data_IF_817901846166
#
_entry.id   IF_817901846166
#
_cell.length_a   1.000
_cell.length_b   1.000
_cell.length_c   1.000
_cell.angle_alpha   90.00
_cell.angle_beta   90.00
_cell.angle_gamma   90.00
#
_symmetry.space_group_name_H-M   'P 1'
#
loop_
_entity.id
_entity.type
_entity.pdbx_description
1 polymer ?
#
# COMPACT_ATOMS: atom_id res chain seq x y z
N UNK A 1 -39.15 -50.18 -31.27
CA UNK A 1 -38.72 -49.48 -30.41
C UNK A 1 -38.23 -48.38 -30.73
N UNK A 2 -38.18 -46.94 -30.48
CA UNK A 2 -37.87 -45.75 -31.10
C UNK A 2 -36.43 -45.43 -29.89
N UNK A 3 -35.68 -43.79 -29.81
CA UNK A 3 -35.03 -44.24 -29.39
C UNK A 3 -34.50 -43.01 -28.56
N UNK A 4 -33.15 -43.11 -27.84
CA UNK A 4 -32.67 -42.43 -26.43
C UNK A 4 -32.04 -41.09 -26.87
N UNK A 5 -32.46 -40.10 -26.62
CA UNK A 5 -31.58 -38.90 -26.48
C UNK A 5 -32.60 -37.55 -26.03
N UNK A 6 -32.42 -36.57 -25.85
CA UNK A 6 -30.91 -35.68 -24.79
C UNK A 6 -31.56 -35.25 -23.64
N UNK A 7 -30.64 -35.32 -22.76
CA UNK A 7 -30.29 -34.30 -21.35
C UNK A 7 -29.70 -33.28 -22.12
N UNK A 8 -30.44 -32.29 -22.12
CA UNK A 8 -29.92 -30.72 -22.15
C UNK A 8 -29.75 -29.92 -21.37
N UNK A 9 -27.97 -29.67 -20.82
CA UNK A 9 -27.95 -28.51 -20.03
C UNK A 9 -28.62 -27.47 -20.45
N UNK A 10 -29.35 -26.45 -19.72
CA UNK A 10 -29.91 -24.85 -20.00
C UNK A 10 -29.21 -24.26 -19.14
N UNK A 11 -28.53 -23.50 -19.64
CA UNK A 11 -27.62 -21.65 -19.28
C UNK A 11 -28.35 -20.63 -18.80
N UNK A 12 -28.50 -21.23 -17.68
CA UNK A 12 -29.43 -19.65 -17.01
C UNK A 12 -28.15 -18.81 -16.98
N UNK A 13 -28.38 -17.69 -18.02
CA UNK A 13 -28.09 -16.19 -18.34
C UNK A 13 -28.40 -15.64 -16.95
N UNK A 14 -27.29 -15.31 -16.33
CA UNK A 14 -27.10 -14.49 -14.83
C UNK A 14 -27.57 -13.08 -15.36
N UNK A 15 -28.27 -12.02 -15.46
CA UNK A 15 -28.46 -10.84 -15.29
C UNK A 15 -27.04 -10.22 -14.52
N UNK A 16 -26.14 -9.28 -15.14
CA UNK A 16 -25.47 -8.45 -14.04
C UNK A 16 -25.61 -7.88 -13.09
N UNK A 17 -25.41 -7.37 -12.09
CA UNK A 17 -26.03 -6.85 -10.80
C UNK A 17 -24.94 -5.73 -10.83
N UNK A 18 -25.57 -4.73 -11.64
CA UNK A 18 -25.05 -3.09 -11.54
C UNK A 18 -25.63 -2.47 -10.50
N UNK A 19 -24.01 -2.31 -8.79
CA UNK A 19 -24.51 -1.76 -8.07
C UNK A 19 -24.68 0.55 -8.43
N UNK A 20 -25.55 1.02 -8.06
CA UNK A 20 -25.03 2.14 -8.53
C UNK A 20 -24.25 3.06 -7.04
N UNK A 21 -23.12 4.17 -7.43
CA UNK A 21 -22.02 4.52 -6.95
C UNK A 21 -23.06 6.10 -6.03
N UNK A 22 -22.35 5.99 -4.54
CA UNK A 22 -22.72 6.69 -3.97
C UNK A 22 -22.21 8.02 -4.39
N UNK A 23 -24.04 9.06 -4.65
CA UNK A 23 -23.23 10.14 -4.79
C UNK A 23 -23.73 11.28 -3.69
N UNK A 24 -23.14 12.12 -2.97
CA UNK A 24 -22.93 12.42 -1.54
C UNK A 24 -23.32 14.47 -2.56
N UNK A 25 -24.45 14.51 -2.27
CA UNK A 25 -25.36 16.04 -2.27
C UNK A 25 -25.36 16.70 -1.23
N UNK A 26 -24.52 17.65 -1.29
CA UNK A 26 -24.80 18.67 -0.85
C UNK A 26 -25.56 19.59 -1.20
N UNK A 27 -26.05 20.78 -1.21
CA UNK A 27 -26.76 21.48 -2.07
C UNK A 27 -27.05 23.01 -1.39
N UNK A 28 -26.96 24.27 -1.99
CA UNK A 28 -27.29 25.49 -1.57
C UNK A 28 -27.36 26.35 -2.56
N UNK A 29 -27.56 27.13 -3.66
CA UNK A 29 -28.32 28.11 -3.94
C UNK A 29 -27.86 29.13 -3.67
N UNK A 30 -27.82 30.70 -4.34
CA UNK A 30 -28.33 30.93 -5.28
C UNK A 30 -27.39 31.86 -6.65
N UNK A 31 -28.12 31.99 -7.76
CA UNK A 31 -27.49 32.64 -9.08
C UNK A 31 -27.51 34.13 -8.63
N UNK A 32 -27.36 35.00 -10.12
CA UNK A 32 -26.16 35.23 -10.69
C UNK A 32 -25.62 36.97 -10.72
N UNK A 33 -24.68 37.47 -10.93
CA UNK A 33 -24.37 38.64 -11.18
C UNK A 33 -22.91 39.03 -12.44
N UNK A 34 -23.30 39.31 -13.36
CA UNK A 34 -22.15 39.91 -14.03
C UNK A 34 -21.22 41.08 -14.04
N UNK A 35 -20.59 41.47 -14.24
CA UNK A 35 -19.48 42.90 -14.44
C UNK A 35 -18.14 42.55 -14.26
N UNK A 36 -17.34 43.01 -15.26
CA UNK A 36 -16.10 43.66 -16.14
C UNK A 36 -15.59 44.94 -15.01
N UNK A 37 -15.13 45.26 -14.48
CA UNK A 37 -13.92 46.39 -14.92
C UNK A 37 -12.59 46.52 -14.43
N UNK A 38 -11.71 47.08 -15.23
CA UNK A 38 -10.47 47.71 -15.32
C UNK A 38 -10.20 48.63 -14.18
N UNK A 39 -9.29 48.11 -13.44
CA UNK A 39 -8.25 49.74 -13.30
C UNK A 39 -6.32 49.47 -12.89
N UNK A 40 -5.99 49.65 -13.88
CA UNK A 40 -4.53 50.02 -13.65
C UNK A 40 -4.34 51.05 -12.45
N UNK A 41 -2.73 50.95 -11.38
CA UNK A 41 -1.40 51.49 -11.98
C UNK A 41 -0.85 51.16 -10.59
N UNK A 42 0.58 51.33 -10.32
CA UNK A 42 1.86 51.43 -11.27
C UNK A 42 3.11 50.95 -10.84
N UNK A 43 3.86 50.24 -12.05
CA UNK A 43 5.11 50.71 -12.01
C UNK A 43 5.91 50.89 -10.44
N UNK A 44 7.29 50.59 -10.25
CA UNK A 44 8.60 50.24 -10.83
C UNK A 44 9.51 49.72 -9.00
N UNK A 45 10.89 49.24 -9.59
CA UNK A 45 11.54 48.51 -10.76
C UNK A 45 12.72 47.37 -9.90
N UNK A 46 12.82 46.74 -10.98
CA UNK A 46 13.99 45.60 -11.28
C UNK A 46 15.30 45.83 -10.07
N UNK A 47 15.38 44.71 -9.64
CA UNK A 47 16.84 44.13 -9.26
C UNK A 47 17.05 43.12 -9.48
N UNK A 48 18.72 43.15 -10.49
CA UNK A 48 19.61 42.46 -10.98
C UNK A 48 19.86 41.15 -10.79
N UNK A 49 18.81 40.28 -10.83
CA UNK A 49 19.59 38.78 -10.66
C UNK A 49 21.20 38.90 -11.12
N UNK A 50 22.24 38.69 -10.55
CA UNK A 50 23.61 38.62 -10.49
C UNK A 50 23.85 37.34 -10.49
N UNK A 51 24.32 36.47 -11.72
CA UNK A 51 24.79 34.98 -12.02
C UNK A 51 26.09 35.09 -11.47
N UNK A 52 25.84 34.55 -9.95
CA UNK A 52 26.97 34.33 -8.94
C UNK A 52 27.50 32.80 -9.57
N UNK A 53 28.30 33.05 -10.92
CA UNK A 53 29.34 31.74 -10.94
C UNK A 53 29.81 31.38 -9.80
N UNK A 54 29.26 30.45 -9.12
CA UNK A 54 30.09 29.38 -8.04
C UNK A 54 31.14 29.03 -8.12
N UNK A 55 32.00 29.48 -8.12
CA UNK A 55 33.80 29.24 -7.93
C UNK A 55 34.15 27.99 -6.93
N UNK A 56 34.82 27.28 -7.97
CA UNK A 56 35.01 25.99 -7.25
C UNK A 56 35.51 25.97 -6.04
N UNK A 57 35.15 25.46 -5.39
CA UNK A 57 35.89 25.27 -3.86
C UNK A 57 36.83 24.76 -4.19
N UNK A 58 38.40 25.43 -3.64
CA UNK A 58 39.58 24.55 -3.50
C UNK A 58 39.32 24.01 -2.38
N UNK A 59 39.68 22.50 -2.75
CA UNK A 59 39.19 21.02 -1.64
C UNK A 59 40.15 21.81 -0.77
N UNK A 60 40.24 22.39 0.28
CA UNK A 60 40.84 21.89 2.04
C UNK A 60 41.65 20.95 2.02
N UNK A 61 42.86 20.47 1.43
CA UNK A 61 43.57 19.41 1.96
C UNK A 61 44.15 19.63 3.09
N UNK A 62 42.97 18.41 4.35
CA UNK A 62 43.17 18.17 5.32
C UNK A 62 44.27 17.45 5.09
N UNK A 63 45.57 18.15 5.80
CA UNK A 63 46.68 17.21 6.01
C UNK A 63 46.40 16.23 6.34
N UNK A 64 46.56 14.92 6.18
CA UNK A 64 46.20 13.41 6.26
C UNK A 64 46.92 13.60 8.35
N UNK A 65 46.26 13.62 9.44
CA UNK A 65 46.89 13.14 10.52
C UNK A 65 48.10 12.33 10.72
N UNK A 66 48.30 11.52 9.60
CA UNK A 66 49.10 10.48 9.09
C UNK A 66 50.89 11.41 9.19
N UNK A 67 50.93 13.03 8.77
CA UNK A 67 52.24 13.57 8.26
C UNK A 67 52.75 14.48 9.86
N UNK A 68 51.58 14.28 10.58
CA UNK A 68 52.08 15.06 12.23
C UNK A 68 53.22 14.48 12.72
N UNK A 69 53.56 13.27 12.49
CA UNK A 69 54.72 12.61 12.49
C UNK A 69 55.55 12.40 11.66
N UNK A 70 55.65 12.78 11.08
CA UNK A 70 56.85 13.23 10.00
C UNK A 70 57.56 14.62 9.79
N UNK A 71 58.62 14.42 9.69
CA UNK A 71 59.50 15.79 9.48
C UNK A 71 59.46 16.02 7.35
N UNK A 72 59.90 17.42 7.48
CA UNK A 72 61.01 17.24 5.84
C UNK A 72 62.15 16.72 5.83
N UNK A 73 62.69 16.42 5.32
CA UNK A 73 64.55 16.16 4.85
C UNK A 73 65.38 17.36 5.40
N UNK A 74 66.48 17.00 6.07
CA UNK A 74 67.31 18.45 6.91
C UNK A 74 68.58 18.11 6.43
N UNK A 75 69.12 18.77 6.46
CA UNK A 75 71.22 18.52 6.07
C UNK A 75 70.98 17.94 4.62
N UNK A 76 71.65 17.13 5.10
CA UNK A 76 72.42 16.01 3.83
C UNK A 76 71.42 14.89 3.28
N UNK A 77 70.39 15.05 3.92
CA UNK A 77 69.27 13.74 3.78
C UNK A 77 68.87 13.95 2.42
N UNK A 78 68.28 12.65 1.97
CA UNK A 78 67.56 12.78 0.73
C UNK A 78 66.29 13.43 0.44
N UNK A 79 65.94 14.13 -0.67
CA UNK A 79 65.13 15.24 -0.40
C UNK A 79 63.95 14.41 -1.67
N UNK A 80 63.64 13.76 -2.29
CA UNK A 80 63.39 13.05 -3.49
C UNK A 80 63.93 11.94 -3.91
N UNK A 81 62.57 10.86 -4.15
CA UNK A 81 62.77 9.64 -4.67
C UNK A 81 61.87 9.28 -6.14
N UNK A 82 62.42 9.06 -6.84
CA UNK A 82 61.56 8.83 -8.27
C UNK A 82 60.73 9.80 -8.63
N UNK A 83 61.01 11.46 -8.20
CA UNK A 83 60.66 12.92 -8.54
C UNK A 83 59.07 13.02 -7.25
N UNK A 84 59.01 12.08 -6.54
CA UNK A 84 57.98 12.32 -4.94
C UNK A 84 59.16 12.96 -4.02
N UNK A 85 58.77 13.75 -3.23
CA UNK A 85 59.32 14.03 -1.83
C UNK A 85 59.42 13.29 -0.90
N UNK A 86 60.47 13.11 0.02
CA UNK A 86 60.36 11.69 0.55
C UNK A 86 60.32 12.97 2.29
N UNK A 87 59.55 11.89 2.84
CA UNK A 87 58.91 12.61 4.29
C UNK A 87 60.19 11.57 5.22
N UNK A 88 60.37 11.98 6.47
CA UNK A 88 61.24 11.30 7.67
C UNK A 88 60.50 10.87 8.72
N UNK A 89 60.78 9.78 9.27
CA UNK A 89 60.15 9.88 10.76
C UNK A 89 60.16 10.69 11.57
N UNK A 90 59.59 11.42 12.69
CA UNK A 90 60.03 11.63 13.30
C UNK A 90 60.33 11.41 15.21
N UNK A 91 60.22 9.81 14.53
CA UNK A 91 60.60 9.31 16.06
C UNK A 91 61.49 7.85 15.63
N UNK A 92 62.40 7.50 14.38
CA UNK A 92 63.06 7.56 14.49
C UNK A 92 64.46 8.34 13.86
N UNK A 93 65.64 8.08 14.81
CA UNK A 93 66.74 8.75 15.04
C UNK A 93 67.88 7.91 14.19
N UNK A 94 68.42 6.78 14.63
CA UNK A 94 69.45 5.85 14.06
C UNK A 94 69.28 4.48 13.95
N UNK A 95 68.92 4.07 12.24
CA UNK A 95 68.60 4.70 11.41
C UNK A 95 67.58 5.06 11.21
N UNK A 96 67.44 6.50 10.48
CA UNK A 96 66.40 7.35 10.37
C UNK A 96 65.65 6.50 9.05
N UNK A 97 64.27 6.71 9.87
CA UNK A 97 63.17 5.99 8.64
C UNK A 97 62.53 7.05 7.77
N UNK A 98 62.51 6.42 6.24
CA UNK A 98 61.77 7.51 5.05
C UNK A 98 60.63 6.89 4.45
N UNK A 99 59.92 7.35 3.84
CA UNK A 99 58.90 7.01 2.49
C UNK A 99 58.25 8.16 1.88
N UNK A 100 58.14 7.99 0.76
CA UNK A 100 56.95 8.97 -0.42
C UNK A 100 55.37 8.48 0.31
N UNK A 101 55.24 6.87 0.25
CA UNK A 101 53.91 6.49 0.47
C UNK A 101 53.23 7.20 1.47
N UNK A 102 52.33 7.07 1.95
CA UNK A 102 51.21 7.00 2.88
C UNK A 102 51.09 5.95 3.65
N UNK A 103 51.15 4.53 2.70
CA UNK A 103 50.61 2.96 2.98
C UNK A 103 51.47 2.65 3.85
N UNK A 104 53.35 2.99 3.32
CA UNK A 104 53.78 2.53 4.15
C UNK A 104 54.36 3.00 5.17
N UNK A 105 54.14 4.76 5.43
CA UNK A 105 54.05 5.61 6.36
C UNK A 105 52.81 5.11 7.55
N UNK A 106 51.91 4.59 7.44
CA UNK A 106 50.93 3.73 8.40
C UNK A 106 51.11 2.75 8.77
N UNK A 107 51.99 2.09 7.88
CA UNK A 107 52.24 0.34 8.22
C UNK A 107 53.94 0.34 9.39
N UNK A 108 54.48 1.78 8.68
CA UNK A 108 55.57 2.26 10.03
C UNK A 108 54.80 2.91 11.58
N UNK A 109 54.12 3.89 11.14
CA UNK A 109 53.79 4.32 12.33
C UNK A 109 53.36 3.13 13.24
N UNK A 110 52.47 2.06 12.99
CA UNK A 110 51.79 0.64 13.46
C UNK A 110 52.56 -0.25 14.65
N UNK A 111 53.79 -0.50 13.03
CA UNK A 111 55.27 -1.71 13.78
C UNK A 111 55.85 -1.15 14.49
N UNK A 112 56.59 -0.13 14.22
CA UNK A 112 58.09 0.53 14.95
C UNK A 112 57.29 1.46 16.39
N UNK A 113 56.17 2.18 16.01
CA UNK A 113 55.82 3.01 17.45
C UNK A 113 54.87 2.77 17.55
N UNK A 114 53.82 1.72 17.34
CA UNK A 114 52.41 1.32 17.76
C UNK A 114 50.98 2.31 18.23
N UNK A 115 51.21 3.18 16.85
CA UNK A 115 50.73 4.21 16.61
C UNK A 115 49.83 4.11 15.42
N UNK A 116 48.48 3.63 15.93
CA UNK A 116 47.13 3.13 14.88
C UNK A 116 46.83 5.01 14.11
N UNK A 117 47.38 4.82 12.95
CA UNK A 117 47.00 6.12 12.17
C UNK A 117 45.23 5.54 11.36
N UNK A 118 44.41 5.89 12.15
CA UNK A 118 43.11 5.14 11.82
C UNK A 118 42.55 6.17 10.15
N UNK A 119 42.15 5.47 9.34
CA UNK A 119 41.77 6.21 8.06
C UNK A 119 40.23 6.76 8.56
N UNK A 120 39.90 7.46 9.11
CA UNK A 120 38.83 8.16 9.06
C UNK A 120 38.28 7.97 7.75
N UNK A 121 37.20 7.44 7.79
CA UNK A 121 36.35 6.48 6.35
C UNK A 121 35.22 8.22 6.30
N UNK A 122 36.01 8.78 5.09
CA UNK A 122 35.35 9.71 4.87
C UNK A 122 34.06 9.90 4.87
N UNK A 123 33.62 10.91 5.39
CA UNK A 123 32.75 11.29 5.96
C UNK A 123 31.47 11.50 5.03
N UNK A 124 31.81 11.84 3.62
CA UNK A 124 31.06 11.52 2.22
C UNK A 124 30.85 10.09 1.99
N UNK A 125 31.48 8.70 2.36
CA UNK A 125 31.31 7.86 2.11
C UNK A 125 30.17 6.91 3.11
N UNK A 126 30.62 7.60 4.33
CA UNK A 126 29.26 6.93 5.35
C UNK A 126 28.27 8.01 4.87
N UNK A 127 28.49 8.96 4.59
CA UNK A 127 26.70 9.54 4.02
C UNK A 127 26.23 8.83 3.33
N UNK A 128 26.67 8.82 1.98
CA UNK A 128 26.43 7.86 1.21
C UNK A 128 25.90 6.76 1.36
N UNK A 129 26.50 5.53 2.01
CA UNK A 129 26.39 4.76 2.55
C UNK A 129 24.79 4.33 3.23
N UNK A 130 24.94 5.71 4.28
CA UNK A 130 23.67 5.75 4.93
C UNK A 130 22.77 6.20 4.28
N UNK A 131 22.87 6.97 3.33
CA UNK A 131 21.77 7.48 2.16
C UNK A 131 21.02 6.40 1.44
N UNK A 132 22.11 5.14 0.88
CA UNK A 132 21.59 3.87 0.52
C UNK A 132 21.40 3.12 1.26
N UNK A 133 21.04 3.06 2.86
CA UNK A 133 20.76 1.56 3.22
C UNK A 133 19.32 2.38 3.52
N UNK A 134 19.05 4.03 3.46
CA UNK A 134 17.70 4.63 3.96
C UNK A 134 16.74 4.64 2.20
N UNK A 135 17.46 4.15 1.23
CA UNK A 135 16.74 3.79 0.20
C UNK A 135 16.53 2.73 -0.16
N UNK A 136 17.31 1.39 0.55
CA UNK A 136 16.92 0.18 0.60
C UNK A 136 16.04 0.07 1.62
N UNK A 137 15.30 0.32 2.54
CA UNK A 137 14.87 0.05 3.77
C UNK A 137 13.37 0.14 3.19
N UNK A 138 13.54 1.86 2.45
CA UNK A 138 11.99 2.43 1.69
C UNK A 138 12.23 1.67 0.54
N UNK A 139 12.68 0.98 -0.53
CA UNK A 139 12.05 0.42 -1.27
C UNK A 139 11.65 -0.90 -1.02
N UNK A 140 12.19 -1.57 -0.33
CA UNK A 140 11.49 -3.00 0.79
C UNK A 140 10.72 -3.02 1.80
N UNK A 141 10.44 -1.76 2.12
CA UNK A 141 8.49 -1.53 2.56
C UNK A 141 7.86 -0.68 1.59
N UNK A 142 7.86 -0.61 0.48
CA UNK A 142 7.29 0.22 -0.24
C UNK A 142 6.91 -1.42 -1.40
N UNK A 143 7.52 -2.56 -1.08
CA UNK A 143 7.87 -4.10 -2.13
C UNK A 143 6.74 -4.53 -1.16
N UNK A 144 7.29 -4.20 0.11
CA UNK A 144 6.13 -5.26 0.97
C UNK A 144 4.51 -4.95 1.27
N UNK A 145 4.45 -3.06 1.09
CA UNK A 145 2.93 -2.69 0.91
C UNK A 145 2.60 -3.02 -0.74
N UNK A 146 3.24 -3.39 -1.98
CA UNK A 146 2.62 -3.40 -3.36
C UNK A 146 2.07 -4.81 -3.13
N UNK A 147 3.36 -5.30 -2.39
CA UNK A 147 2.97 -7.30 -2.48
C UNK A 147 1.20 -7.60 -1.93
N UNK A 148 1.61 -6.97 -0.48
CA UNK A 148 0.22 -7.30 0.41
C UNK A 148 -0.62 -6.34 0.05
N UNK A 149 -0.69 -5.09 -0.71
CA UNK A 149 -1.81 -4.66 -1.93
C UNK A 149 -2.94 -5.74 -3.15
N UNK A 150 -1.40 -6.07 -3.80
CA UNK A 150 -1.76 -7.57 -4.54
C UNK A 150 -2.58 -8.64 -4.08
N UNK A 151 -1.93 -9.12 -2.64
CA UNK A 151 -2.66 -10.22 -1.97
C UNK A 151 -3.71 -9.95 -1.73
N UNK A 152 -4.24 -8.61 -1.06
CA UNK A 152 -5.77 -7.96 -0.39
C UNK A 152 -6.38 -8.39 -2.35
N UNK A 153 -5.89 -7.72 -2.90
CA UNK A 153 -6.46 -7.51 -3.88
C UNK A 153 -7.41 -8.78 -5.00
N UNK A 154 -6.11 -10.01 -4.75
CA UNK A 154 -6.63 -11.41 -5.12
C UNK A 154 -7.75 -11.66 -4.26
N UNK A 155 -7.78 -11.28 -2.81
CA UNK A 155 -8.16 -11.99 -2.08
C UNK A 155 -10.02 -11.29 -1.98
N UNK A 156 -10.02 -10.32 -2.38
CA UNK A 156 -10.94 -9.69 -3.25
C UNK A 156 -11.75 -10.38 -3.97
N UNK A 157 -11.15 -10.17 -5.27
CA UNK A 157 -11.13 -11.26 -6.53
C UNK A 157 -11.62 -12.54 -6.30
N UNK A 158 -11.14 -13.34 -5.30
CA UNK A 158 -12.01 -14.55 -4.97
C UNK A 158 -12.87 -14.61 -4.55
N UNK A 159 -13.67 -13.46 -3.90
CA UNK A 159 -15.03 -13.66 -3.47
C UNK A 159 -15.89 -13.36 -5.01
N UNK A 160 -16.90 -14.24 -5.33
CA UNK A 160 -18.16 -14.00 -6.31
C UNK A 160 -18.85 -13.58 -5.47
N UNK A 161 -19.40 -12.07 -5.79
CA UNK A 161 -19.97 -11.67 -4.87
C UNK A 161 -21.40 -11.96 -4.84
N UNK A 162 -21.59 -12.19 -5.96
CA UNK A 162 -23.24 -12.90 -6.66
C UNK A 162 -23.69 -13.78 -5.65
N UNK A 163 -22.76 -15.23 -5.41
CA UNK A 163 -22.89 -16.58 -5.31
C UNK A 163 -22.87 -16.14 -3.38
N UNK A 164 -22.14 -15.32 -3.40
CA UNK A 164 -21.98 -15.10 -1.34
C UNK A 164 -23.31 -14.64 -0.97
N UNK A 165 -23.46 -13.36 -1.90
CA UNK A 165 -25.09 -12.78 -1.38
C UNK A 165 -26.44 -13.76 -1.37
N UNK A 166 -26.30 -14.81 -2.46
CA UNK A 166 -27.19 -15.50 -2.55
C UNK A 166 -27.82 -16.52 -1.38
N UNK A 167 -25.89 -17.60 -0.96
CA UNK A 167 -25.98 -18.24 -0.47
C UNK A 167 -26.28 -17.82 1.12
N UNK A 168 -25.99 -16.23 1.18
CA UNK A 168 -26.09 -15.49 3.03
C UNK A 168 -27.73 -15.35 2.97
N UNK A 169 -28.59 -14.97 1.89
CA UNK A 169 -29.89 -14.87 1.89
C UNK A 169 -30.35 -16.25 1.74
N UNK A 170 -30.22 -17.42 1.47
CA UNK A 170 -30.63 -18.51 1.70
C UNK A 170 -30.40 -19.09 3.17
N UNK A 171 -29.21 -18.71 3.46
CA UNK A 171 -28.72 -19.55 4.84
C UNK A 171 -29.72 -18.52 5.95
N UNK A 172 -30.36 -16.99 6.19
CA UNK A 172 -30.94 -16.23 6.55
C UNK A 172 -32.51 -16.89 6.55
N UNK A 173 -33.02 -17.08 5.19
CA UNK A 173 -34.26 -17.33 5.29
C UNK A 173 -34.62 -19.25 5.29
N UNK A 174 -33.77 -19.87 5.19
CA UNK A 174 -33.62 -21.11 5.28
C UNK A 174 -33.46 -21.92 6.65
N UNK A 175 -32.75 -21.61 7.43
CA UNK A 175 -32.65 -21.02 8.98
C UNK A 175 -33.12 -20.48 10.12
N UNK A 176 -34.60 -19.55 9.07
CA UNK A 176 -34.74 -18.67 10.30
C UNK A 176 -33.82 -17.88 10.97
N UNK A 177 -32.97 -17.13 10.67
CA UNK A 177 -32.15 -15.94 11.62
C UNK A 177 -32.66 -15.12 10.86
N UNK A 178 -32.32 -14.21 12.40
CA UNK A 178 -32.60 -13.03 12.53
C UNK A 178 -31.88 -11.94 11.24
N UNK A 179 -32.42 -10.92 10.67
CA UNK A 179 -31.83 -10.19 10.02
C UNK A 179 -30.53 -9.68 10.17
N UNK A 180 -30.28 -9.44 11.58
CA UNK A 180 -29.63 -8.37 12.02
C UNK A 180 -28.18 -9.49 12.85
N UNK A 181 -28.27 -11.06 11.85
CA UNK A 181 -27.17 -11.84 12.32
C UNK A 181 -26.11 -11.60 11.43
N UNK A 182 -26.01 -11.00 10.85
CA UNK A 182 -25.03 -10.18 9.94
C UNK A 182 -23.90 -9.57 10.78
N UNK A 183 -24.73 -8.93 11.79
CA UNK A 183 -23.75 -8.15 12.83
C UNK A 183 -23.37 -8.70 13.69
N UNK A 184 -23.35 -9.83 13.88
CA UNK A 184 -23.53 -10.91 15.10
C UNK A 184 -21.48 -10.93 14.83
N UNK A 185 -20.88 -10.95 16.14
CA UNK A 185 -19.09 -11.00 15.89
C UNK A 185 -18.93 -12.13 15.58
N UNK A 186 -19.16 -13.57 15.74
CA UNK A 186 -19.11 -14.55 15.73
C UNK A 186 -19.55 -15.15 14.11
N UNK A 187 -19.95 -14.76 13.80
CA UNK A 187 -20.72 -14.56 11.76
C UNK A 187 -19.58 -13.92 11.47
N UNK A 188 -19.03 -12.59 11.63
CA UNK A 188 -18.13 -11.95 11.51
C UNK A 188 -16.79 -12.58 11.54
N UNK A 189 -16.56 -12.70 12.19
CA UNK A 189 -15.26 -13.93 12.78
C UNK A 189 -15.14 -15.27 11.76
N UNK A 190 -16.32 -16.04 11.98
CA UNK A 190 -16.54 -16.83 10.85
C UNK A 190 -15.77 -16.82 9.65
N UNK A 191 -16.74 -15.44 8.84
CA UNK A 191 -16.35 -15.14 7.60
C UNK A 191 -14.93 -15.00 7.50
N UNK A 192 -14.45 -13.74 8.37
CA UNK A 192 -13.01 -13.29 7.96
C UNK A 192 -11.93 -14.70 8.53
N UNK A 193 -12.02 -15.94 9.34
CA UNK A 193 -11.86 -16.68 9.21
C UNK A 193 -11.29 -17.56 7.72
N UNK A 194 -12.07 -17.18 6.94
CA UNK A 194 -12.24 -18.01 5.39
C UNK A 194 -11.26 -16.78 4.86
N UNK A 195 -12.04 -16.14 5.08
CA UNK A 195 -11.07 -14.51 3.92
C UNK A 195 -11.28 -13.62 5.06
N UNK A 196 -9.93 -13.27 5.25
CA UNK A 196 -9.79 -11.82 5.95
C UNK A 196 -10.01 -10.34 5.64
N UNK A 197 -10.39 -10.19 3.85
CA UNK A 197 -10.73 -9.31 3.50
C UNK A 197 -12.57 -9.35 3.19
N UNK A 198 -13.05 -10.19 3.54
CA UNK A 198 -14.46 -10.66 3.85
C UNK A 198 -15.35 -9.42 4.18
N UNK A 199 -14.58 -9.41 5.32
CA UNK A 199 -15.54 -8.26 6.32
C UNK A 199 -15.40 -6.56 5.49
N UNK A 200 -14.86 -6.40 4.84
CA UNK A 200 -14.75 -5.00 3.88
C UNK A 200 -15.78 -5.62 2.70
N UNK A 201 -16.86 -6.73 2.80
CA UNK A 201 -16.80 -6.52 1.01
C UNK A 201 -18.76 -7.28 1.56
N UNK A 202 -18.91 -7.55 3.23
CA UNK A 202 -20.15 -7.97 3.66
C UNK A 202 -21.24 -7.11 3.93
N UNK A 203 -22.63 -7.59 3.53
CA UNK A 203 -23.46 -6.87 3.92
C UNK A 203 -23.70 -7.20 5.35
N UNK A 204 -23.69 -5.35 6.02
CA UNK A 204 -23.06 -4.93 7.51
C UNK A 204 -24.53 -4.64 8.13
N UNK A 205 -25.87 -4.32 7.26
CA UNK A 205 -26.51 -4.03 7.80
C UNK A 205 -27.69 -4.80 7.32
N UNK A 206 -29.17 -5.33 8.49
CA UNK A 206 -29.81 -6.04 8.36
C UNK A 206 -31.01 -5.45 7.66
N UNK A 207 -31.10 -4.12 7.16
CA UNK A 207 -31.96 -3.25 6.16
C UNK A 207 -31.88 -3.99 4.73
N UNK A 208 -30.24 -4.01 4.38
CA UNK A 208 -29.33 -4.55 3.35
C UNK A 208 -30.03 -6.24 2.90
N UNK A 209 -29.72 -6.69 4.03
CA UNK A 209 -30.42 -8.27 4.03
C UNK A 209 -31.87 -8.38 3.57
N UNK A 210 -32.48 -7.46 4.08
CA UNK A 210 -34.10 -7.55 3.61
C UNK A 210 -34.18 -6.93 2.82
N UNK A 211 -33.33 -6.08 2.01
CA UNK A 211 -33.83 -5.64 0.24
C UNK A 211 -33.36 -6.77 -0.59
N UNK A 212 -32.03 -7.78 -0.46
CA UNK A 212 -31.70 -8.81 -1.27
C UNK A 212 -32.95 -10.10 -1.09
N UNK A 213 -33.06 -9.92 0.13
CA UNK A 213 -34.27 -11.37 0.54
C UNK A 213 -35.39 -10.55 -0.34
N UNK A 214 -36.33 -9.56 -0.17
CA UNK A 214 -37.00 -9.15 -1.33
C UNK A 214 -36.92 -9.39 -2.61
N UNK A 215 -35.82 -8.91 -2.89
CA UNK A 215 -34.95 -9.32 -4.40
C UNK A 215 -35.28 -10.91 -4.96
N UNK A 216 -34.57 -11.59 -4.18
CA UNK A 216 -34.53 -13.23 -3.87
C UNK A 216 -36.25 -13.90 -4.19
N UNK A 217 -36.77 -13.38 -3.15
CA UNK A 217 -38.16 -13.47 -3.58
C UNK A 217 -38.49 -12.96 -4.46
N UNK A 218 -38.70 -12.17 -5.37
CA UNK A 218 -38.98 -12.05 -6.18
C UNK A 218 -39.06 -13.41 -7.62
N UNK A 219 -37.34 -13.34 -7.44
CA UNK A 219 -36.91 -14.41 -7.92
C UNK A 219 -37.50 -15.54 -8.30
N UNK A 220 -37.65 -16.30 -6.63
CA UNK A 220 -37.95 -17.36 -6.61
C UNK A 220 -39.48 -17.24 -6.78
N UNK A 221 -40.44 -16.37 -6.75
CA UNK A 221 -41.64 -16.33 -6.74
C UNK A 221 -42.09 -16.86 -8.24
N UNK A 222 -41.78 -15.88 -9.33
CA UNK A 222 -41.46 -15.91 -10.51
C UNK A 222 -41.73 -17.34 -10.75
N UNK A 223 -40.61 -18.06 -10.35
CA UNK A 223 -40.34 -19.74 -10.18
C UNK A 223 -41.26 -20.32 -10.21
N UNK A 224 -41.64 -20.04 -9.00
CA UNK A 224 -43.09 -20.92 -8.26
C UNK A 224 -44.03 -21.11 -9.20
N UNK A 225 -44.98 -19.73 -9.38
CA UNK A 225 -45.72 -19.38 -10.20
C UNK A 225 -45.86 -19.45 -11.57
N UNK A 226 -44.70 -20.26 -12.05
CA UNK A 226 -44.15 -21.08 -13.54
C UNK A 226 -44.50 -22.43 -13.08
N UNK A 227 -44.27 -23.26 -12.48
CA UNK A 227 -44.13 -24.35 -11.98
C UNK A 227 -45.57 -24.17 -11.44
N UNK A 228 -46.38 -23.60 -10.83
CA UNK A 228 -47.95 -23.49 -10.42
C UNK A 228 -48.59 -24.09 -11.74
N UNK A 229 -48.61 -22.44 -12.28
CA UNK A 229 -49.13 -22.66 -13.88
C UNK A 229 -49.18 -23.75 -15.18
N UNK A 230 -47.58 -24.21 -14.86
CA UNK A 230 -47.33 -25.84 -15.68
C UNK A 230 -47.84 -26.82 -14.36
N UNK A 231 -48.26 -27.00 -13.62
CA UNK A 231 -48.73 -28.21 -12.46
C UNK A 231 -49.73 -28.69 -13.34
N UNK A 232 -50.06 -30.44 -13.50
CA UNK A 232 -50.95 -30.64 -14.01
C UNK A 232 -52.00 -31.56 -13.03
N UNK A 233 -51.59 -31.41 -11.79
CA UNK A 233 -52.80 -32.02 -10.78
C UNK A 233 -53.63 -31.17 -10.14
N UNK A 234 -54.60 -31.09 -9.44
CA UNK A 234 -55.25 -30.38 -9.09
C UNK A 234 -54.23 -29.76 -7.52
N UNK A 235 -54.56 -28.13 -7.75
CA UNK A 235 -53.64 -27.50 -6.42
C UNK A 235 -54.76 -26.78 -5.21
N UNK A 236 -54.41 -27.52 -4.17
CA UNK A 236 -55.59 -28.04 -3.05
C UNK A 236 -54.97 -26.32 -2.12
N UNK A 237 -55.49 -25.49 -1.38
CA UNK A 237 -55.32 -24.40 -1.05
C UNK A 237 -56.10 -24.24 0.73
N UNK A 238 -55.13 -24.56 1.87
CA UNK A 238 -55.90 -24.45 3.19
C UNK A 238 -55.73 -23.52 3.67
N UNK A 239 -56.94 -22.88 3.61
CA UNK A 239 -56.88 -21.45 4.55
C UNK A 239 -57.29 -21.61 5.99
N UNK A 240 -56.71 -20.64 6.93
CA UNK A 240 -56.43 -20.26 8.00
C UNK A 240 -56.62 -19.16 8.26
N UNK A 241 -58.06 -19.57 9.19
CA UNK A 241 -58.30 -17.67 10.02
C UNK A 241 -58.57 -17.87 11.86
N UNK A 242 -57.39 -16.89 11.93
CA UNK A 242 -57.16 -16.44 13.32
C UNK A 242 -57.38 -14.93 13.90
N UNK A 243 -57.87 -14.80 15.11
CA UNK A 243 -57.84 -13.36 15.78
C UNK A 243 -56.61 -13.42 16.69
N UNK A 244 -56.15 -12.04 16.84
CA UNK A 244 -55.06 -12.03 17.71
C UNK A 244 -55.66 -11.27 18.92
N UNK A 245 -55.23 -11.22 20.13
CA UNK A 245 -55.93 -10.12 20.93
C UNK A 245 -55.72 -8.71 21.00
N UNK A 246 -54.71 -8.53 19.89
CA UNK A 246 -54.50 -7.04 19.73
C UNK A 246 -55.49 -6.74 18.56
N UNK A 247 -57.09 -7.20 17.98
CA UNK A 247 -57.81 -6.37 17.70
C UNK A 247 -57.59 -6.94 16.29
N UNK A 248 -56.39 -7.61 15.59
CA UNK A 248 -56.65 -7.85 14.26
C UNK A 248 -56.88 -9.51 13.49
N UNK A 249 -57.32 -9.27 12.84
CA UNK A 249 -57.96 -10.57 12.10
C UNK A 249 -56.53 -11.49 11.14
N UNK A 250 -56.03 -12.07 11.21
CA UNK A 250 -54.99 -12.93 9.90
C UNK A 250 -55.45 -13.87 9.24
N UNK A 251 -55.19 -13.92 7.87
CA UNK A 251 -55.80 -14.96 6.83
C UNK A 251 -54.38 -15.64 6.62
N UNK A 252 -54.49 -16.57 6.59
CA UNK A 252 -53.00 -17.53 6.23
C UNK A 252 -53.72 -18.37 4.89
N UNK A 253 -52.78 -18.48 3.64
CA UNK A 253 -52.95 -18.93 2.50
C UNK A 253 -51.77 -19.69 2.56
#
# INVERSE_FOLDING_TARGET
MPPGSPLFAEDVQYAEFSSPAPESSIAAIERPHSQRSIFSVPFSPTSSASTRRSQPKKRKLRTPETWKHFRVPQGDEETHQNNQRLWYCQHCHNPPWRTVSTTSAKRHMRKDHGIIIDDEERAAKKRLQQSLEVAFTRAEEKNRETVSRGEQSILRNTIQLDAFYEAQIQLITRRRLPLNCVSWPEYQALLCAVNPVAGGVLIQSGTTVLAHTEHSYVVHRENIKAQLQAAKSQIHLSIDLWSSPHRKAFLGI
#
